data_IF_452192821065
#
_entry.id   IF_452192821065
#
_cell.length_a   1.000
_cell.length_b   1.000
_cell.length_c   1.000
_cell.angle_alpha   90.00
_cell.angle_beta   90.00
_cell.angle_gamma   90.00
#
_symmetry.space_group_name_H-M   'P 1'
#
loop_
_entity.id
_entity.type
_entity.pdbx_description
1 polymer ?
#
# COMPACT_ATOMS: atom_id res chain seq x y z
N UNK A 1 -34.77 26.35 3.80
CA UNK A 1 -33.71 25.92 4.43
C UNK A 1 -34.37 24.39 4.99
N UNK A 2 -34.03 22.98 3.99
CA UNK A 2 -34.54 22.06 4.73
C UNK A 2 -33.50 21.55 5.88
N UNK A 3 -34.72 20.65 6.82
CA UNK A 3 -34.02 20.31 8.13
C UNK A 3 -32.91 19.29 7.33
N UNK A 4 -32.36 19.46 6.67
CA UNK A 4 -30.51 18.58 6.27
C UNK A 4 -29.85 18.09 7.83
N UNK A 5 -30.70 16.81 7.92
CA UNK A 5 -29.81 16.55 9.54
C UNK A 5 -28.94 17.16 10.31
N UNK A 6 -30.09 17.08 11.49
CA UNK A 6 -29.85 18.64 12.90
C UNK A 6 -28.73 17.24 13.10
N UNK A 7 -28.58 16.23 13.58
CA UNK A 7 -27.40 15.55 14.27
C UNK A 7 -26.11 16.05 13.03
N UNK A 8 -25.43 16.19 12.17
CA UNK A 8 -24.37 16.31 11.15
C UNK A 8 -24.31 18.03 11.28
N UNK A 9 -25.12 18.56 11.49
CA UNK A 9 -25.27 20.36 11.46
C UNK A 9 -24.40 20.02 13.15
N UNK A 10 -25.02 19.40 14.15
CA UNK A 10 -24.32 19.65 15.65
C UNK A 10 -23.02 18.53 15.61
N UNK A 11 -22.74 17.92 15.14
CA UNK A 11 -21.73 17.33 15.42
C UNK A 11 -20.14 18.01 14.25
N UNK A 12 -20.79 18.79 13.34
CA UNK A 12 -19.82 19.68 12.92
C UNK A 12 -19.72 20.67 13.37
N UNK A 13 -20.28 21.16 14.45
CA UNK A 13 -20.54 21.98 15.15
C UNK A 13 -18.96 22.04 16.02
N UNK A 14 -19.11 20.55 16.78
CA UNK A 14 -18.50 19.92 18.15
C UNK A 14 -16.90 20.04 16.76
N UNK A 15 -16.71 19.41 16.12
CA UNK A 15 -15.91 19.16 15.22
C UNK A 15 -14.90 20.62 14.73
N UNK A 16 -15.91 21.91 14.90
CA UNK A 16 -15.10 23.20 14.81
C UNK A 16 -14.43 23.11 16.22
N UNK A 17 -14.59 22.98 17.24
CA UNK A 17 -14.33 22.96 18.49
C UNK A 17 -12.86 22.15 18.87
N UNK A 18 -13.04 20.64 18.10
CA UNK A 18 -12.10 19.83 18.27
C UNK A 18 -12.21 19.01 16.90
N UNK A 19 -10.66 19.79 15.79
CA UNK A 19 -10.97 19.03 15.03
C UNK A 19 -10.35 17.75 14.70
N UNK A 20 -9.69 17.10 16.12
CA UNK A 20 -8.41 16.23 15.86
C UNK A 20 -9.29 15.32 16.36
N UNK A 21 -10.70 15.00 16.36
CA UNK A 21 -11.60 13.91 17.25
C UNK A 21 -11.78 12.77 15.92
N UNK A 22 -11.21 11.77 15.97
CA UNK A 22 -11.54 10.89 15.07
C UNK A 22 -13.05 10.32 15.25
N UNK A 23 -13.21 10.21 16.29
CA UNK A 23 -14.91 9.62 16.58
C UNK A 23 -15.76 10.57 16.25
N UNK A 24 -15.72 11.53 16.70
CA UNK A 24 -16.65 12.75 15.77
C UNK A 24 -16.81 12.93 14.13
N UNK A 25 -15.29 12.36 13.62
CA UNK A 25 -15.45 12.45 12.11
C UNK A 25 -16.09 11.10 11.80
N UNK A 26 -16.11 9.94 12.51
CA UNK A 26 -16.70 8.55 12.19
C UNK A 26 -18.15 8.78 12.21
N UNK A 27 -18.37 9.29 13.65
CA UNK A 27 -20.41 9.87 13.79
C UNK A 27 -21.07 10.66 12.45
N UNK A 28 -19.56 12.11 12.01
CA UNK A 28 -20.52 13.05 11.17
C UNK A 28 -20.45 11.54 9.64
N UNK A 29 -19.45 11.14 9.23
CA UNK A 29 -19.84 10.19 8.07
C UNK A 29 -21.16 9.20 8.20
N UNK A 30 -21.26 8.29 9.19
CA UNK A 30 -22.12 7.60 9.12
C UNK A 30 -23.42 8.66 9.31
N UNK A 31 -23.50 9.60 9.74
CA UNK A 31 -24.77 10.72 9.82
C UNK A 31 -25.17 11.15 8.32
N UNK A 32 -23.97 11.36 7.46
CA UNK A 32 -23.94 11.91 6.18
C UNK A 32 -24.38 10.30 5.00
N UNK A 33 -24.51 9.30 5.81
CA UNK A 33 -25.00 8.06 4.82
C UNK A 33 -26.21 7.52 4.96
N UNK A 34 -26.76 8.29 5.68
CA UNK A 34 -28.34 7.78 5.95
C UNK A 34 -29.26 9.74 5.84
N UNK A 35 -30.56 9.23 5.97
CA UNK A 35 -31.55 9.87 5.86
C UNK A 35 -32.82 9.29 6.50
N UNK A 36 -33.48 9.43 7.58
CA UNK A 36 -33.90 8.93 8.66
C UNK A 36 -33.89 7.38 8.90
N UNK A 37 -32.63 7.26 8.92
CA UNK A 37 -32.17 5.99 8.74
C UNK A 37 -31.95 5.07 8.16
N UNK A 38 -32.15 5.16 6.73
CA UNK A 38 -32.33 4.81 5.40
C UNK A 38 -31.05 5.31 4.35
N UNK A 39 -30.38 4.73 3.88
CA UNK A 39 -29.50 4.51 2.93
C UNK A 39 -29.52 5.85 1.48
N UNK A 40 -28.55 6.49 1.53
CA UNK A 40 -28.91 7.46 0.17
C UNK A 40 -28.77 6.86 -0.82
N UNK A 41 -29.78 6.68 -1.50
CA UNK A 41 -29.76 6.52 -3.01
C UNK A 41 -30.11 7.46 -3.88
N UNK A 42 -30.12 6.70 -5.52
CA UNK A 42 -30.27 7.62 -6.85
C UNK A 42 -30.82 8.32 -6.51
N UNK A 43 -32.18 8.49 -6.03
CA UNK A 43 -33.24 9.36 -5.66
C UNK A 43 -33.20 10.16 -4.47
N UNK A 44 -32.51 10.08 -4.17
CA UNK A 44 -31.85 10.98 -2.95
C UNK A 44 -31.78 12.78 -3.52
N UNK A 45 -31.74 13.85 -2.55
CA UNK A 45 -31.84 14.78 -2.74
C UNK A 45 -30.62 15.58 -3.43
N UNK A 46 -30.42 16.30 -4.31
CA UNK A 46 -28.98 16.71 -4.38
C UNK A 46 -28.44 17.43 -3.48
N UNK A 47 -28.93 18.24 -2.52
CA UNK A 47 -28.22 18.41 -1.47
C UNK A 47 -27.95 17.65 -0.40
N UNK A 48 -28.48 16.42 -0.19
CA UNK A 48 -27.75 15.45 0.76
C UNK A 48 -26.82 14.63 -0.38
N UNK A 49 -26.81 14.47 -1.72
CA UNK A 49 -25.59 14.15 -2.12
C UNK A 49 -24.63 14.37 -1.90
N UNK A 50 -24.86 16.32 -1.98
CA UNK A 50 -23.59 16.83 -1.43
C UNK A 50 -23.28 16.99 -0.17
N UNK A 51 -24.16 16.68 0.74
CA UNK A 51 -23.68 16.65 1.72
C UNK A 51 -22.98 15.10 2.51
N UNK A 52 -23.36 14.05 1.69
CA UNK A 52 -22.34 13.17 1.75
C UNK A 52 -20.90 13.09 1.43
N UNK A 53 -20.25 13.80 -0.37
CA UNK A 53 -19.64 13.66 -0.74
C UNK A 53 -18.74 14.96 0.02
N UNK A 54 -18.83 15.96 0.45
CA UNK A 54 -18.30 17.20 1.39
C UNK A 54 -17.76 16.25 2.60
N UNK A 55 -18.50 15.23 3.53
CA UNK A 55 -18.50 14.54 4.52
C UNK A 55 -17.45 13.99 4.61
N UNK A 56 -17.29 13.08 3.14
CA UNK A 56 -16.23 12.20 3.17
C UNK A 56 -14.83 13.15 2.46
N UNK A 57 -14.96 14.06 1.54
CA UNK A 57 -13.98 14.84 1.36
C UNK A 57 -12.95 15.51 2.14
N UNK A 58 -13.32 16.70 3.69
CA UNK A 58 -13.36 16.78 4.70
C UNK A 58 -12.42 15.39 5.76
N UNK A 59 -12.98 14.53 5.96
CA UNK A 59 -12.62 13.71 6.70
C UNK A 59 -10.93 13.03 6.08
N UNK A 60 -11.40 12.74 4.64
CA UNK A 60 -10.18 12.44 3.90
C UNK A 60 -9.01 13.07 3.64
N UNK A 61 -9.21 14.93 3.43
CA UNK A 61 -8.10 15.69 4.05
C UNK A 61 -7.60 15.52 4.89
N UNK A 62 -8.42 15.39 6.24
CA UNK A 62 -7.64 15.52 7.62
C UNK A 62 -6.86 14.04 7.74
N UNK A 63 -7.61 13.01 7.66
CA UNK A 63 -6.96 11.76 7.79
C UNK A 63 -6.63 10.49 6.50
N UNK A 64 -5.95 11.46 5.39
CA UNK A 64 -5.79 10.33 4.18
C UNK A 64 -5.03 9.24 4.30
N UNK A 65 -4.81 8.62 5.24
CA UNK A 65 -4.20 7.03 5.15
C UNK A 65 -5.28 6.25 5.96
N UNK A 66 -6.78 7.10 6.49
CA UNK A 66 -7.95 6.40 6.57
C UNK A 66 -8.53 5.62 5.65
N UNK A 67 -7.57 4.36 4.81
CA UNK A 67 -8.11 3.80 3.65
C UNK A 67 -9.58 3.19 3.66
N UNK A 68 -10.04 2.45 4.29
CA UNK A 68 -11.23 2.40 4.26
C UNK A 68 -12.78 3.12 4.26
N UNK A 69 -11.97 4.60 4.38
CA UNK A 69 -12.78 5.60 3.78
C UNK A 69 -12.72 5.82 2.46
N UNK A 70 -11.49 6.13 2.33
CA UNK A 70 -11.55 5.42 0.56
C UNK A 70 -12.19 5.22 -0.04
N UNK A 71 -12.52 3.66 0.51
CA UNK A 71 -12.96 2.73 -0.28
C UNK A 71 -14.53 2.83 -0.49
N UNK A 72 -14.90 3.28 1.14
CA UNK A 72 -16.32 3.32 1.36
C UNK A 72 -16.61 4.46 0.57
N UNK A 73 -15.56 5.65 0.06
CA UNK A 73 -16.50 6.68 -0.64
C UNK A 73 -16.39 6.15 -2.17
N UNK A 74 -15.45 5.66 -2.80
CA UNK A 74 -15.18 4.87 -4.26
C UNK A 74 -16.70 4.43 -4.32
N UNK A 75 -17.06 3.35 -3.15
CA UNK A 75 -18.49 2.25 -3.38
C UNK A 75 -19.45 3.41 -3.23
N UNK A 76 -19.67 4.42 -2.31
CA UNK A 76 -20.99 5.41 -2.47
C UNK A 76 -21.45 5.78 -3.88
N UNK A 77 -20.09 6.38 -4.68
CA UNK A 77 -19.89 7.54 -6.11
C UNK A 77 -20.37 6.10 -7.26
N UNK A 78 -20.13 4.53 -6.89
CA UNK A 78 -20.16 3.51 -8.07
C UNK A 78 -21.68 3.11 -7.55
N UNK A 79 -22.19 3.19 -6.36
CA UNK A 79 -23.61 2.85 -5.81
C UNK A 79 -24.81 4.28 -6.29
N UNK A 80 -24.38 5.15 -6.42
CA UNK A 80 -24.63 6.43 -7.37
C UNK A 80 -24.72 6.46 -9.02
N UNK A 81 -24.08 5.71 -8.96
CA UNK A 81 -23.75 5.44 -10.87
C UNK A 81 -22.69 5.80 -11.37
N UNK A 82 -21.82 6.59 -10.46
CA UNK A 82 -20.63 7.60 -10.74
C UNK A 82 -19.80 7.50 -10.62
N UNK A 83 -19.16 6.09 -11.89
CA UNK A 83 -18.31 4.92 -11.80
C UNK A 83 -17.11 5.63 -12.18
N UNK A 84 -17.19 6.78 -12.96
CA UNK A 84 -15.40 7.99 -13.19
C UNK A 84 -15.05 8.39 -12.23
N UNK A 85 -16.19 8.95 -11.13
CA UNK A 85 -16.06 9.57 -9.84
C UNK A 85 -15.40 8.57 -9.05
N UNK A 86 -16.18 7.33 -8.86
CA UNK A 86 -15.22 6.36 -7.98
C UNK A 86 -13.98 5.73 -8.90
N UNK A 87 -13.49 5.71 -9.90
CA UNK A 87 -12.28 5.64 -10.23
C UNK A 87 -11.42 6.44 -9.79
N UNK A 88 -11.75 7.88 -10.03
CA UNK A 88 -11.00 9.06 -9.42
C UNK A 88 -10.52 8.83 -7.90
N UNK A 89 -11.23 8.30 -7.15
CA UNK A 89 -11.48 8.13 -5.65
C UNK A 89 -10.30 6.79 -5.38
N UNK A 90 -10.54 5.91 -6.06
CA UNK A 90 -9.36 4.95 -5.76
C UNK A 90 -8.03 5.62 -6.03
N UNK A 91 -7.71 6.01 -7.39
CA UNK A 91 -6.88 6.92 -8.10
C UNK A 91 -6.00 7.69 -6.65
N UNK A 92 -6.43 8.63 -6.61
CA UNK A 92 -6.15 9.52 -5.72
C UNK A 92 -5.91 8.58 -4.38
N UNK A 93 -6.51 7.52 -4.02
CA UNK A 93 -6.30 7.32 -2.58
C UNK A 93 -4.86 5.95 -2.71
N UNK A 94 -4.50 5.39 -3.85
CA UNK A 94 -3.53 4.71 -4.49
C UNK A 94 -2.07 5.75 -4.42
N UNK A 95 -2.42 7.71 -4.97
CA UNK A 95 -1.26 7.74 -5.13
C UNK A 95 -0.98 8.52 -3.80
N UNK A 96 -1.74 8.61 -2.63
CA UNK A 96 -1.33 8.49 -1.22
C UNK A 96 -0.94 7.46 -0.42
N UNK A 97 -1.58 6.41 -0.37
CA UNK A 97 -1.39 5.20 -0.34
C UNK A 97 -1.14 3.72 -0.76
N UNK A 98 -0.03 4.12 -2.00
CA UNK A 98 0.43 2.99 -2.62
C UNK A 98 0.73 1.40 -2.54
N UNK A 99 1.08 1.44 -1.03
CA UNK A 99 1.46 0.35 -0.46
C UNK A 99 0.51 -0.30 0.24
N UNK A 100 -0.74 0.37 0.66
CA UNK A 100 -2.17 -0.19 0.73
C UNK A 100 -2.37 -2.09 0.11
N UNK A 101 -2.64 -2.93 0.66
CA UNK A 101 -3.26 -3.96 0.06
C UNK A 101 -4.27 -3.61 -0.18
N UNK A 102 -4.97 -3.46 0.94
CA UNK A 102 -6.82 -4.00 0.99
C UNK A 102 -7.73 -2.54 -0.11
N UNK A 103 -6.57 -1.33 -0.45
CA UNK A 103 -6.68 -0.51 -1.13
C UNK A 103 -6.43 -0.88 -2.89
N UNK A 104 -5.41 -1.62 -3.10
CA UNK A 104 -5.20 -2.55 -4.50
C UNK A 104 -6.29 -3.59 -5.01
N UNK A 105 -6.84 -4.19 -3.95
CA UNK A 105 -7.21 -5.37 -3.83
C UNK A 105 -9.18 -4.86 -4.04
N UNK A 106 -9.39 -4.16 -3.39
CA UNK A 106 -10.69 -3.18 -3.78
C UNK A 106 -10.80 -2.45 -4.97
N UNK A 107 -9.68 -2.18 -5.19
CA UNK A 107 -10.04 -1.20 -6.60
C UNK A 107 -9.45 -2.34 -7.50
N UNK A 108 -8.83 -3.19 -7.50
CA UNK A 108 -8.94 -4.41 -8.92
C UNK A 108 -10.11 -5.31 -8.93
N UNK A 109 -10.80 -5.32 -8.10
CA UNK A 109 -12.34 -5.89 -7.84
C UNK A 109 -13.40 -4.86 -8.75
N UNK A 110 -13.15 -3.69 -8.14
CA UNK A 110 -14.02 -2.67 -8.77
C UNK A 110 -13.83 -2.45 -10.75
N UNK A 111 -12.78 -2.59 -10.91
CA UNK A 111 -12.11 -2.50 -11.62
C UNK A 111 -11.90 -4.08 -13.19
N UNK A 112 -12.55 -5.16 -12.16
CA UNK A 112 -13.11 -6.11 -13.31
C UNK A 112 -14.28 -6.21 -13.03
N UNK A 113 -15.23 -5.91 -12.08
CA UNK A 113 -16.39 -5.53 -12.24
C UNK A 113 -17.06 -4.49 -13.21
N UNK A 114 -16.32 -3.45 -13.60
CA UNK A 114 -16.73 -2.46 -14.40
C UNK A 114 -15.59 -2.73 -15.81
N UNK A 115 -15.74 -4.41 -16.12
CA UNK A 115 -14.62 -3.60 -17.28
C UNK A 115 -15.16 -3.89 -18.47
N UNK A 116 -14.95 -3.09 -19.00
CA UNK A 116 -15.48 -2.83 -20.54
C UNK A 116 -15.05 -3.73 -21.51
N UNK A 117 -14.16 -2.90 -22.55
CA UNK A 117 -13.32 -3.92 -23.61
C UNK A 117 -11.59 -3.32 -23.20
N UNK A 118 -11.09 -2.78 -22.49
CA UNK A 118 -10.07 -2.59 -21.68
C UNK A 118 -8.98 -3.80 -20.90
N UNK A 119 -8.96 -5.28 -21.12
CA UNK A 119 -8.70 -6.05 -20.31
C UNK A 119 -6.68 -6.30 -19.98
N UNK A 120 -6.18 -5.38 -21.07
CA UNK A 120 -4.95 -5.33 -21.30
C UNK A 120 -4.31 -3.97 -20.01
N UNK A 121 -5.48 -3.17 -20.11
CA UNK A 121 -5.22 -1.99 -19.01
C UNK A 121 -5.29 -2.51 -17.76
N UNK A 122 -6.34 -3.74 -17.58
CA UNK A 122 -6.65 -4.35 -16.18
C UNK A 122 -4.76 -5.02 -15.76
N UNK A 123 -4.51 -5.80 -16.45
CA UNK A 123 -3.55 -6.34 -16.68
C UNK A 123 -2.50 -5.30 -16.28
N UNK A 124 -2.03 -4.28 -16.94
CA UNK A 124 -1.39 -3.30 -16.57
C UNK A 124 -1.13 -2.80 -15.36
N UNK A 125 -2.45 -3.09 -14.38
CA UNK A 125 -3.29 -2.39 -13.01
C UNK A 125 -2.35 -3.73 -11.95
N UNK A 126 -2.76 -4.75 -12.76
CA UNK A 126 -2.00 -5.55 -11.59
C UNK A 126 -0.65 -5.89 -11.55
N UNK A 127 -0.16 -5.51 -13.33
CA UNK A 127 1.53 -5.68 -12.66
C UNK A 127 2.03 -4.28 -11.62
N UNK A 128 1.02 -2.93 -12.00
CA UNK A 128 1.77 -2.16 -11.21
C UNK A 128 1.26 -2.29 -9.98
N UNK A 129 -0.19 -2.63 -9.30
CA UNK A 129 -0.29 -3.28 -8.06
C UNK A 129 0.67 -4.34 -7.69
N UNK A 130 1.22 -5.30 -8.58
CA UNK A 130 2.09 -6.42 -8.05
C UNK A 130 4.07 -5.31 -7.35
N UNK A 131 3.71 -4.55 -8.03
CA UNK A 131 5.11 -3.82 -8.13
C UNK A 131 5.16 -3.36 -6.54
N UNK A 132 4.11 -3.46 -6.11
CA UNK A 132 3.80 -2.20 -4.55
C UNK A 132 3.59 -3.06 -3.67
N UNK A 133 2.83 -4.09 -3.92
CA UNK A 133 2.00 -4.78 -3.03
C UNK A 133 2.49 -6.61 -2.98
N UNK A 134 3.18 -7.22 -4.02
CA UNK A 134 3.43 -8.61 -4.19
C UNK A 134 4.51 -9.26 -2.87
N UNK A 135 5.45 -8.43 -2.39
CA UNK A 135 5.88 -8.84 -1.54
C UNK A 135 4.94 -8.61 -0.04
N UNK A 136 4.37 -8.34 -0.14
CA UNK A 136 3.04 -8.06 1.17
C UNK A 136 2.89 -9.82 2.01
N UNK A 137 3.68 -10.14 3.25
CA UNK A 137 3.40 -11.28 3.83
C UNK A 137 1.84 -11.64 3.35
N UNK A 138 0.64 -10.76 3.81
CA UNK A 138 -0.61 -11.45 3.60
C UNK A 138 -1.23 -10.97 1.86
N UNK A 139 -0.43 -10.79 0.76
CA UNK A 139 -0.57 -10.98 -0.69
C UNK A 139 -1.67 -11.81 -1.21
N UNK A 140 -1.77 -13.01 -0.68
CA UNK A 140 -2.44 -14.68 -0.77
C UNK A 140 -3.93 -14.22 -1.67
N UNK A 141 -4.53 -13.32 -1.00
CA UNK A 141 -6.22 -12.50 -1.51
C UNK A 141 -5.90 -11.93 -3.22
N UNK A 142 -4.77 -11.10 -3.40
CA UNK A 142 -4.56 -10.72 -4.47
C UNK A 142 -3.69 -11.09 -5.63
N UNK A 143 -2.97 -12.23 -5.07
CA UNK A 143 -2.62 -13.55 -5.83
C UNK A 143 -3.50 -13.94 -6.89
N UNK A 144 -4.62 -14.43 -5.58
CA UNK A 144 -5.67 -15.58 -6.23
C UNK A 144 -6.61 -14.24 -6.75
N UNK A 145 -7.23 -13.70 -7.12
CA UNK A 145 -7.81 -11.85 -7.80
C UNK A 145 -7.03 -12.08 -9.02
N UNK A 146 -5.60 -12.34 -9.15
CA UNK A 146 -4.90 -11.94 -10.58
C UNK A 146 -4.77 -13.23 -11.08
N UNK A 147 -4.66 -14.67 -10.79
CA UNK A 147 -4.72 -15.55 -11.62
C UNK A 147 -5.95 -16.22 -11.88
N UNK A 148 -7.15 -15.48 -10.95
CA UNK A 148 -8.77 -15.82 -11.20
C UNK A 148 -9.03 -14.55 -12.54
N UNK A 149 -8.07 -13.44 -12.26
CA UNK A 149 -8.14 -12.18 -13.88
C UNK A 149 -7.52 -12.92 -15.13
N UNK A 150 -6.42 -13.69 -15.01
CA UNK A 150 -5.81 -14.18 -16.23
C UNK A 150 -6.37 -15.77 -16.44
N UNK A 151 -7.29 -16.48 -15.65
CA UNK A 151 -8.01 -17.95 -15.99
C UNK A 151 -9.16 -17.49 -17.19
N UNK A 152 -9.90 -16.12 -16.16
CA UNK A 152 -11.25 -15.85 -16.50
C UNK A 152 -11.09 -15.04 -18.28
N UNK A 153 -9.84 -14.45 -18.59
CA UNK A 153 -9.73 -13.68 -19.84
C UNK A 153 -8.82 -14.27 -20.79
N UNK A 154 -7.95 -15.27 -20.23
CA UNK A 154 -7.13 -15.98 -21.37
C UNK A 154 -8.10 -16.30 -22.45
N UNK A 155 -7.40 -15.98 -23.80
CA UNK A 155 -7.58 -16.07 -24.94
C UNK A 155 -6.42 -16.71 -25.97
N UNK A 156 -6.30 -17.19 -26.75
CA UNK A 156 -5.86 -17.81 -27.85
C UNK A 156 -5.08 -16.88 -28.36
N UNK A 157 -5.13 -15.44 -28.21
CA UNK A 157 -4.11 -13.74 -28.57
C UNK A 157 -3.43 -13.10 -27.37
N UNK A 158 -3.52 -13.37 -26.42
CA UNK A 158 -3.39 -12.63 -24.95
C UNK A 158 -2.22 -13.02 -24.40
N UNK A 159 -2.04 -14.58 -24.68
CA UNK A 159 -0.77 -15.08 -23.68
C UNK A 159 -1.36 -15.16 -21.99
N UNK A 160 -2.59 -14.90 -22.15
CA UNK A 160 -2.68 -14.72 -20.33
C UNK A 160 -2.24 -16.35 -19.67
N UNK A 161 -2.51 -17.24 -20.36
CA UNK A 161 -2.09 -18.65 -19.88
C UNK A 161 -0.52 -18.72 -19.11
N UNK A 162 0.03 -18.56 -20.12
CA UNK A 162 2.03 -18.30 -20.41
C UNK A 162 1.88 -17.65 -18.97
N UNK A 163 1.46 -16.13 -19.00
CA UNK A 163 1.28 -15.19 -18.01
C UNK A 163 1.06 -15.87 -16.93
N UNK A 164 -0.14 -16.50 -16.64
CA UNK A 164 -0.56 -17.49 -15.68
C UNK A 164 0.68 -18.84 -14.90
N UNK A 165 1.03 -19.33 -15.57
CA UNK A 165 2.04 -20.23 -15.31
C UNK A 165 3.21 -19.86 -14.70
N UNK A 166 4.08 -18.45 -14.99
CA UNK A 166 5.20 -17.91 -15.24
C UNK A 166 4.80 -17.48 -13.69
N UNK A 167 3.23 -16.43 -13.34
CA UNK A 167 2.67 -15.83 -12.29
C UNK A 167 2.85 -16.68 -10.98
N UNK A 168 2.31 -18.09 -11.09
CA UNK A 168 2.22 -19.01 -10.23
C UNK A 168 3.67 -19.67 -9.84
N UNK A 169 4.41 -19.68 -10.58
CA UNK A 169 5.91 -19.96 -10.37
C UNK A 169 6.90 -19.08 -9.74
N UNK A 170 6.45 -17.49 -9.64
CA UNK A 170 7.14 -16.28 -9.45
C UNK A 170 6.42 -16.47 -7.54
N UNK A 171 5.22 -16.65 -7.62
CA UNK A 171 4.38 -16.90 -6.47
C UNK A 171 4.79 -17.95 -5.16
N UNK A 172 5.40 -19.31 -5.52
CA UNK A 172 6.20 -20.62 -4.57
C UNK A 172 7.30 -19.64 -4.07
N UNK A 173 8.28 -18.73 -4.89
CA UNK A 173 9.38 -18.07 -4.59
C UNK A 173 9.49 -17.13 -3.18
N UNK A 174 7.76 -16.63 -3.03
CA UNK A 174 7.73 -15.72 -2.25
C UNK A 174 6.86 -15.77 -0.66
N UNK A 175 7.93 -15.63 0.28
CA UNK A 175 7.71 -16.40 1.66
C UNK A 175 6.23 -15.53 1.56
N UNK A 176 4.66 -15.67 1.79
CA UNK A 176 3.42 -15.46 2.17
C UNK A 176 2.87 -16.26 2.74
N UNK A 177 2.11 -15.77 3.56
CA UNK A 177 1.84 -16.25 5.19
C UNK A 177 0.90 -17.84 4.46
N UNK A 178 -0.35 -17.89 3.54
CA UNK A 178 -0.72 -18.97 2.61
C UNK A 178 -0.08 -19.60 1.83
N UNK A 179 1.41 -19.74 1.54
CA UNK A 179 1.89 -20.20 0.51
C UNK A 179 1.66 -22.00 0.09
N UNK A 180 1.30 -22.57 1.38
CA UNK A 180 0.79 -23.70 0.92
C UNK A 180 -0.12 -24.00 -0.09
N UNK A 181 -1.33 -22.85 -0.17
CA UNK A 181 -2.37 -22.82 -0.82
C UNK A 181 -1.70 -22.50 -2.29
N UNK A 182 -0.27 -22.15 -2.64
CA UNK A 182 -0.53 -22.00 -3.85
C UNK A 182 0.55 -22.99 -4.39
N UNK A 183 1.68 -23.85 -3.64
CA UNK A 183 2.09 -25.25 -3.45
C UNK A 183 1.03 -26.21 -3.98
N UNK A 184 -0.11 -26.51 -3.58
CA UNK A 184 -1.31 -26.97 -3.47
C UNK A 184 -1.81 -27.06 -5.21
N UNK A 185 -1.81 -25.66 -5.55
CA UNK A 185 -2.48 -26.03 -6.49
C UNK A 185 -1.13 -26.25 -7.63
N UNK A 186 -0.38 -25.82 -7.61
CA UNK A 186 1.15 -26.15 -8.59
C UNK A 186 1.47 -28.02 -8.33
N UNK A 187 1.30 -28.38 -7.30
CA UNK A 187 1.50 -29.61 -7.14
C UNK A 187 0.36 -30.40 -7.19
N UNK A 188 -0.93 -30.10 -7.82
CA UNK A 188 -2.11 -30.29 -8.50
C UNK A 188 -1.63 -30.68 -9.52
N UNK A 189 -1.49 -29.23 -10.78
CA UNK A 189 -1.31 -29.61 -12.20
C UNK A 189 -0.10 -30.15 -12.44
N UNK A 190 0.98 -30.71 -11.51
CA UNK A 190 2.57 -31.67 -11.95
C UNK A 190 1.39 -32.64 -12.07
N UNK A 191 0.65 -33.17 -10.89
CA UNK A 191 -0.10 -34.32 -10.98
C UNK A 191 -0.99 -34.54 -12.30
N UNK A 192 -1.77 -33.83 -12.54
CA UNK A 192 -2.39 -33.27 -14.17
C UNK A 192 -1.78 -33.76 -15.16
N UNK A 193 -0.53 -32.78 -15.35
CA UNK A 193 0.32 -32.90 -16.35
C UNK A 193 1.13 -34.92 -16.16
N UNK A 194 0.78 -35.40 -15.19
CA UNK A 194 1.82 -36.56 -15.42
C UNK A 194 0.41 -37.90 -15.57
N UNK A 195 -1.08 -37.24 -15.47
CA UNK A 195 -1.61 -38.32 -16.16
C UNK A 195 -1.70 -38.11 -17.47
N UNK A 196 -1.93 -36.99 -18.46
CA UNK A 196 -2.19 -36.45 -19.74
C UNK A 196 -1.26 -36.07 -20.51
N UNK A 197 -0.91 -37.01 -21.24
CA UNK A 197 0.61 -36.61 -22.11
C UNK A 197 0.52 -35.35 -22.99
N UNK A 198 -0.87 -35.58 -23.58
CA UNK A 198 -1.30 -34.27 -24.75
C UNK A 198 -1.26 -33.05 -24.28
N UNK A 199 -1.77 -32.64 -22.78
CA UNK A 199 -1.85 -31.71 -22.32
C UNK A 199 -0.69 -31.12 -21.85
N UNK A 200 0.78 -32.33 -21.39
CA UNK A 200 1.77 -32.03 -20.49
C UNK A 200 2.75 -31.93 -21.96
N UNK A 201 2.83 -32.28 -23.28
CA UNK A 201 2.98 -31.87 -24.61
C UNK A 201 2.93 -30.00 -24.69
N UNK A 202 1.74 -29.76 -24.44
CA UNK A 202 1.59 -28.38 -24.77
C UNK A 202 1.47 -27.18 -23.23
N UNK A 203 1.48 -27.85 -22.32
CA UNK A 203 1.59 -27.13 -21.02
C UNK A 203 3.49 -26.59 -20.47
N UNK A 204 4.05 -28.05 -20.93
CA UNK A 204 5.02 -28.36 -20.18
C UNK A 204 6.27 -26.94 -20.45
N UNK A 205 6.67 -26.34 -22.07
CA UNK A 205 6.83 -25.20 -22.30
C UNK A 205 6.98 -24.00 -21.33
N UNK A 206 4.93 -23.93 -20.92
CA UNK A 206 5.36 -22.89 -19.74
C UNK A 206 6.34 -23.34 -18.10
N UNK A 207 6.18 -24.01 -18.15
CA UNK A 207 7.32 -24.37 -16.55
C UNK A 207 8.65 -24.82 -16.83
N UNK A 208 9.18 -25.04 -18.07
CA UNK A 208 10.65 -25.85 -18.56
C UNK A 208 11.05 -24.78 -19.57
N UNK A 209 11.77 -23.84 -19.43
CA UNK A 209 12.45 -23.13 -20.11
C UNK A 209 13.39 -24.04 -21.36
N UNK A 210 13.77 -25.46 -21.35
CA UNK A 210 14.16 -25.78 -22.29
C UNK A 210 13.53 -27.00 -22.68
N UNK A 211 13.28 -27.08 -24.48
CA UNK A 211 12.32 -27.97 -25.14
C UNK A 211 13.03 -29.24 -25.60
N UNK A 212 14.23 -29.48 -24.77
CA UNK A 212 14.85 -30.98 -24.92
C UNK A 212 14.58 -31.53 -23.19
N UNK A 213 13.02 -32.17 -23.33
CA UNK A 213 13.25 -33.19 -22.01
C UNK A 213 12.16 -34.51 -22.62
N UNK A 214 12.62 -35.66 -21.98
CA UNK A 214 11.50 -36.22 -22.62
C UNK A 214 10.23 -36.72 -21.67
N UNK A 215 9.03 -36.49 -22.41
CA UNK A 215 7.81 -36.79 -20.86
C UNK A 215 7.50 -38.05 -20.56
N UNK A 216 8.12 -38.57 -19.33
CA UNK A 216 7.97 -39.41 -18.87
C UNK A 216 8.21 -39.05 -17.13
N UNK A 217 7.80 -40.47 -16.71
CA UNK A 217 7.51 -40.87 -15.18
C UNK A 217 8.61 -40.25 -14.54
N UNK A 218 9.52 -40.28 -14.66
CA UNK A 218 10.67 -39.74 -14.07
C UNK A 218 10.92 -37.99 -14.12
N UNK A 219 10.63 -37.52 -15.33
CA UNK A 219 10.17 -35.72 -15.50
C UNK A 219 9.99 -35.56 -14.42
N UNK A 220 8.68 -35.90 -13.85
CA UNK A 220 7.26 -35.95 -12.96
C UNK A 220 7.66 -35.64 -11.79
N UNK A 221 8.33 -36.98 -11.86
CA UNK A 221 9.54 -37.26 -10.61
C UNK A 221 10.22 -36.06 -9.99
N UNK A 222 11.15 -35.57 -11.10
CA UNK A 222 12.33 -34.79 -10.58
C UNK A 222 11.28 -33.06 -10.33
N UNK A 223 10.50 -32.90 -11.24
CA UNK A 223 10.26 -31.49 -11.07
C UNK A 223 9.27 -31.87 -9.68
N UNK A 224 8.81 -32.89 -9.36
CA UNK A 224 8.09 -33.22 -7.99
C UNK A 224 9.06 -32.80 -6.69
N UNK A 225 10.06 -33.31 -7.04
CA UNK A 225 11.14 -33.38 -6.19
C UNK A 225 11.67 -31.87 -5.76
N UNK A 226 11.75 -30.94 -6.74
CA UNK A 226 12.47 -29.63 -7.08
C UNK A 226 11.50 -28.63 -6.37
N UNK A 227 10.36 -29.00 -6.41
CA UNK A 227 9.35 -27.91 -5.75
C UNK A 227 9.20 -28.67 -4.27
N UNK A 228 9.19 -30.17 -4.21
CA UNK A 228 9.12 -29.93 -2.87
C UNK A 228 10.43 -29.49 -1.49
N UNK A 229 11.57 -29.68 -2.33
CA UNK A 229 13.20 -28.69 -1.96
C UNK A 229 12.31 -27.29 -1.75
N UNK A 230 12.11 -26.56 -2.71
CA UNK A 230 11.74 -25.35 -2.86
C UNK A 230 10.11 -24.66 -1.85
N UNK A 231 9.64 -25.56 -1.70
CA UNK A 231 8.61 -25.85 -0.52
C UNK A 231 8.97 -25.56 0.60
N UNK A 232 9.62 -26.64 1.14
CA UNK A 232 10.52 -26.78 2.29
C UNK A 232 11.65 -25.27 2.67
N UNK A 233 12.76 -24.46 1.57
CA UNK A 233 12.86 -23.79 1.93
C UNK A 233 11.76 -21.94 2.06
N UNK A 234 10.73 -22.09 0.74
CA UNK A 234 9.50 -20.88 1.34
C UNK A 234 9.08 -21.32 2.83
N UNK A 235 8.75 -22.51 3.11
CA UNK A 235 8.42 -22.83 4.36
C UNK A 235 9.54 -22.54 5.76
N UNK A 236 10.56 -22.13 5.65
CA UNK A 236 11.51 -21.80 6.83
C UNK A 236 11.46 -20.25 6.89
N UNK A 237 11.69 -19.64 5.38
CA UNK A 237 11.74 -18.40 5.52
C UNK A 237 10.29 -17.78 5.59
N UNK A 238 9.01 -17.94 5.60
CA UNK A 238 7.51 -17.44 6.05
C UNK A 238 7.78 -18.17 7.78
N UNK A 239 8.13 -19.19 8.03
CA UNK A 239 8.07 -19.17 9.64
C UNK A 239 9.17 -17.89 9.98
N UNK A 240 10.53 -17.73 9.45
CA UNK A 240 11.09 -16.71 10.24
C UNK A 240 10.45 -15.15 10.22
N UNK A 241 9.46 -14.73 8.90
CA UNK A 241 9.01 -13.93 9.05
C UNK A 241 7.66 -13.52 9.84
N UNK A 242 6.93 -14.83 10.16
CA UNK A 242 5.80 -14.99 10.82
C UNK A 242 6.38 -14.66 12.28
N UNK A 243 7.61 -14.58 12.59
CA UNK A 243 7.62 -14.60 14.15
C UNK A 243 7.94 -13.02 14.36
N UNK A 244 8.21 -12.33 13.23
CA UNK A 244 7.75 -11.03 13.41
C UNK A 244 6.77 -10.55 13.28
N UNK A 245 5.76 -11.02 12.17
CA UNK A 245 4.53 -10.50 11.84
C UNK A 245 3.50 -10.79 13.03
N UNK A 246 3.56 -12.00 13.78
CA UNK A 246 2.81 -12.32 14.89
C UNK A 246 2.93 -11.21 16.11
N UNK A 247 3.74 -10.60 15.94
CA UNK A 247 4.54 -8.88 16.83
C UNK A 247 3.57 -7.99 16.43
N UNK A 248 3.12 -7.85 15.43
CA UNK A 248 2.87 -6.64 14.96
C UNK A 248 1.18 -6.65 15.29
N UNK A 249 0.46 -7.46 15.68
CA UNK A 249 -1.00 -7.50 16.06
C UNK A 249 -0.75 -6.74 17.14
N UNK A 250 -1.46 -5.50 16.98
CA UNK A 250 -1.73 -4.31 18.19
C UNK A 250 -3.21 -4.41 17.84
N UNK A 251 -3.53 -4.90 19.29
CA UNK A 251 -4.78 -4.00 19.47
C UNK A 251 -5.34 -2.65 20.13
N UNK A 252 -4.49 -2.17 20.15
CA UNK A 252 -4.64 -0.68 21.15
C UNK A 252 -4.58 0.08 19.37
N UNK A 253 -5.03 1.57 19.90
CA UNK A 253 -4.85 2.35 18.45
C UNK A 253 -3.25 3.39 18.72
N UNK A 254 -2.75 3.24 19.57
CA UNK A 254 -1.65 3.60 20.14
C UNK A 254 -0.54 2.76 20.26
N UNK A 255 0.51 2.82 19.61
CA UNK A 255 1.65 1.88 19.77
C UNK A 255 2.06 2.11 21.05
N UNK A 256 2.73 1.03 21.26
CA UNK A 256 3.73 0.79 23.31
C UNK A 256 5.25 0.63 22.24
N UNK A 257 5.83 1.48 23.31
CA UNK A 257 7.36 1.39 23.08
C UNK A 257 7.56 -0.29 22.49
N UNK A 258 7.46 -1.37 23.18
CA UNK A 258 7.06 -2.81 22.11
C UNK A 258 6.65 -3.18 21.54
N UNK A 259 5.86 -2.28 20.56
CA UNK A 259 5.65 -2.42 19.29
C UNK A 259 6.22 -1.69 18.39
N UNK A 260 6.82 -0.23 19.15
CA UNK A 260 8.17 0.10 18.01
C UNK A 260 9.49 -0.94 18.11
N UNK A 261 9.75 -1.32 19.09
CA UNK A 261 10.93 -1.90 19.12
C UNK A 261 10.45 -3.58 17.83
N UNK A 262 9.62 -3.74 17.76
CA UNK A 262 9.16 -4.66 17.02
C UNK A 262 8.94 -4.76 15.84
N UNK A 263 8.50 -3.34 15.00
CA UNK A 263 8.91 -2.81 14.04
C UNK A 263 10.28 -2.75 13.74
N UNK A 264 11.04 -1.82 14.59
CA UNK A 264 12.41 -1.50 14.24
C UNK A 264 13.33 -3.12 14.08
N UNK A 265 12.86 -3.63 14.80
CA UNK A 265 13.99 -5.08 14.94
C UNK A 265 13.06 -5.97 13.41
N UNK A 266 11.87 -6.08 13.26
CA UNK A 266 11.68 -6.70 11.55
C UNK A 266 12.23 -6.09 10.78
N UNK A 267 12.53 -4.77 10.44
CA UNK A 267 12.93 -3.66 9.40
C UNK A 267 14.45 -3.80 9.13
N UNK A 268 15.01 -4.47 10.92
CA UNK A 268 16.31 -4.17 10.38
C UNK A 268 16.95 -5.83 9.88
N UNK A 269 16.09 -6.43 10.44
CA UNK A 269 15.89 -8.25 10.13
C UNK A 269 16.27 -8.35 8.91
N UNK A 270 14.89 -7.79 7.86
CA UNK A 270 14.76 -7.22 6.63
C UNK A 270 16.25 -7.00 6.25
N UNK A 271 16.65 -5.52 6.60
CA UNK A 271 17.68 -5.24 6.14
C UNK A 271 19.25 -6.04 5.96
N UNK A 272 19.47 -6.40 7.21
CA UNK A 272 20.46 -7.55 7.42
C UNK A 272 20.68 -8.54 6.42
N UNK A 273 19.57 -9.21 6.43
CA UNK A 273 19.36 -10.61 5.69
C UNK A 273 18.68 -10.19 3.59
N UNK A 274 19.29 -8.48 3.86
CA UNK A 274 19.20 -7.96 2.67
C UNK A 274 17.70 -8.54 1.28
N UNK A 275 16.84 -8.39 1.74
CA UNK A 275 15.67 -8.79 1.34
C UNK A 275 15.30 -7.52 0.32
N UNK A 276 14.60 -7.80 -0.85
CA UNK A 276 14.88 -6.85 -1.64
C UNK A 276 13.61 -5.19 -1.13
N UNK A 277 14.27 -4.46 -1.69
CA UNK A 277 14.39 -3.11 -1.16
C UNK A 277 13.20 -2.65 -1.17
N UNK A 278 11.96 -3.03 -2.41
CA UNK A 278 10.71 -3.08 -2.18
C UNK A 278 10.02 -3.84 -1.00
N UNK A 279 10.62 -4.95 -0.75
CA UNK A 279 9.71 -5.31 0.84
C UNK A 279 10.08 -4.99 1.65
N UNK A 280 11.66 -4.33 1.74
CA UNK A 280 11.89 -3.33 2.78
C UNK A 280 10.98 -1.74 2.75
N UNK A 281 10.66 -1.43 2.02
CA UNK A 281 9.82 0.01 1.43
C UNK A 281 8.45 -0.26 1.58
N UNK A 282 7.83 -1.42 1.69
CA UNK A 282 6.65 -2.27 1.77
C UNK A 282 6.42 -2.39 3.47
N UNK A 283 7.42 -2.23 4.32
CA UNK A 283 7.23 -2.78 5.42
C UNK A 283 7.17 -1.09 6.63
N UNK A 284 7.99 -0.22 5.97
CA UNK A 284 8.25 1.03 6.66
C UNK A 284 6.61 1.19 6.23
N UNK A 285 5.96 1.37 5.29
CA UNK A 285 4.84 2.09 4.72
C UNK A 285 3.68 1.16 5.65
N UNK A 286 3.96 0.48 5.63
CA UNK A 286 2.53 -0.68 6.63
C UNK A 286 2.90 0.06 8.25
N UNK A 287 3.80 0.58 8.70
CA UNK A 287 4.06 0.72 9.61
C UNK A 287 4.02 2.51 10.22
N UNK A 288 4.01 3.36 8.85
CA UNK A 288 3.65 4.95 8.60
C UNK A 288 2.12 4.69 8.31
N UNK A 289 1.53 3.78 8.00
CA UNK A 289 0.07 4.23 8.30
C UNK A 289 -1.01 3.46 9.36
N UNK A 290 -0.12 3.05 10.07
CA UNK A 290 -0.64 2.65 11.25
C UNK A 290 -0.41 3.24 12.10
N UNK A 291 0.73 4.84 12.39
CA UNK A 291 1.15 5.47 13.12
C UNK A 291 1.72 6.68 12.58
N UNK A 292 0.88 8.18 11.38
CA UNK A 292 1.84 8.51 11.01
C UNK A 292 2.91 9.94 11.61
N UNK A 293 2.01 10.24 13.12
CA UNK A 293 3.16 11.03 13.81
C UNK A 293 4.16 10.34 14.64
N UNK A 294 5.03 10.07 14.04
CA UNK A 294 6.05 8.93 15.36
C UNK A 294 7.18 9.84 14.24
N UNK A 295 7.90 10.55 14.53
CA UNK A 295 9.06 10.85 13.80
C UNK A 295 9.92 10.02 13.45
N UNK A 296 10.21 9.32 14.06
CA UNK A 296 11.46 8.15 14.05
C UNK A 296 11.04 7.46 12.72
N UNK A 297 10.30 7.00 12.57
CA UNK A 297 9.75 5.79 11.31
C UNK A 297 10.68 6.92 10.03
N UNK A 298 9.65 7.86 10.02
CA UNK A 298 9.90 8.87 8.33
C UNK A 298 11.10 9.05 8.73
N UNK A 299 11.92 9.35 9.60
CA UNK A 299 13.61 9.31 9.40
C UNK A 299 14.52 8.39 9.17
N UNK A 300 14.23 6.97 10.03
CA UNK A 300 14.22 5.74 9.16
C UNK A 300 13.99 5.27 7.91
N UNK A 301 12.86 6.32 7.32
CA UNK A 301 12.77 5.65 5.63
C UNK A 301 13.58 6.54 4.81
N UNK A 302 13.71 7.98 5.42
CA UNK A 302 14.59 8.81 4.70
C UNK A 302 16.08 8.16 5.11
N UNK A 303 16.52 7.51 5.77
CA UNK A 303 18.03 7.53 5.81
C UNK A 303 18.18 6.19 4.92
N UNK A 304 17.30 5.03 5.05
CA UNK A 304 16.90 3.63 3.82
C UNK A 304 17.06 4.39 2.89
N UNK A 305 16.50 5.25 1.86
CA UNK A 305 16.53 5.90 0.74
C UNK A 305 17.94 6.60 0.79
N UNK A 306 18.35 7.56 1.09
CA UNK A 306 19.69 8.37 1.32
C UNK A 306 20.83 7.18 1.02
N UNK A 307 21.08 5.56 1.91
CA UNK A 307 22.14 4.67 1.70
C UNK A 307 21.82 4.02 0.53
N UNK A 308 20.51 4.06 0.14
CA UNK A 308 19.85 3.46 -1.64
C UNK A 308 20.57 4.97 -2.82
N UNK A 309 21.08 5.71 -2.30
CA UNK A 309 21.38 6.84 -3.28
C UNK A 309 19.88 7.27 -3.94
N UNK A 310 18.69 6.87 -3.25
CA UNK A 310 17.10 7.66 -3.63
C UNK A 310 16.46 9.22 -3.24
N UNK A 311 17.93 10.06 -3.48
CA UNK A 311 17.58 11.41 -2.81
C UNK A 311 16.22 12.25 -2.92
N UNK A 312 15.47 11.39 -4.22
CA UNK A 312 14.23 12.58 -4.35
C UNK A 312 13.03 11.60 -3.77
N UNK A 313 13.32 10.39 -3.67
CA UNK A 313 12.55 9.20 -2.62
C UNK A 313 12.25 10.12 -0.71
N UNK A 314 13.57 9.81 -0.54
CA UNK A 314 14.03 10.81 0.72
C UNK A 314 13.67 11.96 0.95
N UNK A 315 13.85 12.89 0.04
CA UNK A 315 13.07 14.11 0.01
C UNK A 315 12.01 14.15 -0.06
N UNK A 316 11.03 13.73 -0.68
CA UNK A 316 9.46 13.54 -0.50
C UNK A 316 9.00 13.19 0.56
N UNK A 317 9.48 12.09 1.22
CA UNK A 317 8.46 10.91 2.51
C UNK A 317 9.13 12.14 4.00
N UNK A 318 10.50 12.80 3.68
CA UNK A 318 10.72 14.25 4.69
C UNK A 318 9.55 14.95 4.34
N UNK A 319 9.58 15.76 3.83
CA UNK A 319 8.25 16.82 3.61
C UNK A 319 6.86 16.10 3.57
N UNK A 320 6.61 14.78 3.08
CA UNK A 320 5.62 13.82 4.24
C UNK A 320 5.44 14.09 5.13
N UNK A 321 6.36 13.61 6.10
CA UNK A 321 6.52 13.57 7.31
C UNK A 321 6.41 14.90 8.20
N UNK A 322 6.49 16.37 7.63
CA UNK A 322 6.58 17.48 8.26
C UNK A 322 4.77 17.85 8.38
N UNK A 323 4.21 17.09 7.30
CA UNK A 323 3.16 17.41 7.60
C UNK A 323 2.38 16.99 8.15
N UNK A 324 2.75 15.44 8.98
CA UNK A 324 2.00 14.65 9.56
C UNK A 324 2.27 14.46 10.96
N UNK A 325 4.15 14.87 11.15
CA UNK A 325 4.69 14.90 12.73
C UNK A 325 4.34 16.57 13.01
N UNK A 326 3.28 17.54 12.67
CA UNK A 326 3.74 18.50 13.38
C UNK A 326 4.63 19.43 13.39
N UNK A 327 4.95 19.51 12.16
CA UNK A 327 6.22 20.07 11.77
C UNK A 327 7.33 20.07 13.11
N UNK A 328 7.63 18.70 12.83
CA UNK A 328 8.65 18.36 14.12
C UNK A 328 9.85 18.90 13.43
N UNK A 329 11.04 19.48 14.45
CA UNK A 329 12.15 19.88 13.95
C UNK A 329 13.10 19.23 13.88
N UNK A 330 13.23 17.90 14.15
CA UNK A 330 14.50 17.17 13.84
C UNK A 330 14.51 16.62 12.45
N UNK A 331 12.53 16.15 12.16
CA UNK A 331 12.51 15.83 10.38
C UNK A 331 13.36 17.52 9.36
N UNK A 332 12.61 18.24 9.63
CA UNK A 332 12.92 19.37 9.41
C UNK A 332 14.90 19.74 8.88
N UNK A 333 15.18 19.38 10.69
CA UNK A 333 16.64 19.37 10.38
C UNK A 333 17.18 18.50 9.16
N UNK A 334 16.65 17.35 9.44
CA UNK A 334 17.20 16.06 8.33
C UNK A 334 17.14 16.46 7.10
N UNK A 335 16.03 17.35 6.30
CA UNK A 335 15.40 17.30 5.17
C UNK A 335 16.61 18.49 4.84
N UNK A 336 17.20 19.54 5.66
CA UNK A 336 17.89 20.38 5.31
C UNK A 336 19.37 20.28 5.03
N UNK A 337 19.85 19.27 5.71
CA UNK A 337 20.97 18.30 6.12
C UNK A 337 20.80 17.47 4.48
N UNK A 338 19.62 17.08 3.86
CA UNK A 338 19.79 16.06 2.48
C UNK A 338 19.89 17.55 1.57
N UNK A 339 19.29 18.68 1.87
CA UNK A 339 19.68 19.65 0.82
C UNK A 339 20.93 20.45 0.30
N UNK A 340 21.89 20.69 1.73
CA UNK A 340 23.02 21.07 2.04
C UNK A 340 23.57 19.79 1.06
N UNK A 341 23.37 18.93 2.00
CA UNK A 341 24.43 18.07 0.83
C UNK A 341 24.32 18.14 -0.50
N UNK A 342 23.54 18.03 -1.16
CA UNK A 342 22.88 18.11 -2.55
C UNK A 342 22.95 19.38 -3.48
N UNK A 343 23.90 20.24 -2.33
CA UNK A 343 24.28 21.76 -2.70
C UNK A 343 22.92 22.49 -2.91
N UNK A 344 21.75 22.35 -2.53
CA UNK A 344 20.74 22.94 -2.95
C UNK A 344 20.63 24.11 -1.63
N UNK A 345 21.59 25.19 -1.29
CA UNK A 345 21.41 25.83 -0.59
C UNK A 345 20.27 26.95 -0.05
N UNK A 346 20.12 27.22 -1.33
CA UNK A 346 18.66 28.14 -1.50
C UNK A 346 17.08 27.67 -0.99
N UNK A 347 16.92 26.34 -0.71
CA UNK A 347 15.90 25.50 -0.82
C UNK A 347 16.28 24.92 0.93
N UNK A 348 17.70 24.86 1.21
CA UNK A 348 17.82 24.56 2.75
C UNK A 348 17.15 26.22 3.60
N UNK A 349 17.43 26.95 2.89
CA UNK A 349 17.60 28.59 3.76
C UNK A 349 15.91 28.27 3.50
N UNK A 350 15.22 28.66 3.00
CA UNK A 350 14.08 28.59 2.34
C UNK A 350 12.86 27.96 3.43
N UNK A 351 13.46 26.55 3.71
CA UNK A 351 12.55 25.57 4.56
C UNK A 351 12.69 26.01 6.20
N UNK A 352 13.87 26.26 6.44
CA UNK A 352 14.06 26.88 7.73
C UNK A 352 13.74 27.94 7.85
N UNK A 353 13.96 29.31 7.04
CA UNK A 353 13.11 30.34 7.46
C UNK A 353 11.21 30.17 7.65
N UNK A 354 10.69 29.71 6.65
CA UNK A 354 9.39 29.06 6.57
C UNK A 354 8.72 28.38 7.87
N UNK A 355 9.98 27.51 8.60
CA UNK A 355 9.62 27.42 10.09
C UNK A 355 9.70 28.03 10.92
N UNK A 356 10.65 29.46 10.94
CA UNK A 356 11.09 30.69 11.60
C UNK A 356 9.43 31.32 11.58
N UNK A 357 8.99 31.55 10.54
CA UNK A 357 7.71 32.08 10.38
C UNK A 357 5.90 31.84 11.32
N UNK A 358 6.18 30.41 10.99
CA UNK A 358 5.39 30.03 11.91
C UNK A 358 5.43 29.18 13.16
N UNK A 359 6.57 29.69 13.47
CA UNK A 359 6.82 28.69 15.23
C UNK A 359 7.38 29.66 16.32
N UNK A 360 6.15 29.63 17.06
CA UNK A 360 6.66 31.10 18.16
C UNK A 360 7.45 30.39 18.71
N UNK A 361 7.59 29.10 19.39
CA UNK A 361 8.88 28.91 19.87
C UNK A 361 9.31 27.98 19.02
N UNK A 362 11.38 28.68 19.05
CA UNK A 362 12.05 28.67 17.97
C UNK A 362 13.35 27.42 18.92
N UNK A 363 13.77 26.32 18.63
CA UNK A 363 15.03 25.55 19.16
C UNK A 363 16.16 26.09 18.97
N UNK A 364 16.90 26.10 19.59
CA UNK A 364 18.47 26.62 19.34
C UNK A 364 19.14 26.26 18.02
N UNK A 365 18.96 24.87 18.14
CA UNK A 365 19.34 23.83 16.89
C UNK A 365 18.85 24.34 15.36
N UNK A 366 17.81 25.25 15.22
CA UNK A 366 17.41 25.70 14.33
C UNK A 366 18.24 27.11 13.91
N UNK A 367 18.26 27.84 15.20
CA UNK A 367 18.98 29.35 14.49
C UNK A 367 20.29 28.78 14.23
N UNK A 368 21.36 27.68 15.32
CA UNK A 368 22.36 27.71 14.50
C UNK A 368 22.61 27.49 13.06
N UNK A 369 21.65 26.40 12.70
CA UNK A 369 21.28 25.65 11.42
C UNK A 369 21.21 26.59 10.89
N UNK A 370 20.62 28.06 10.69
CA UNK A 370 20.03 29.27 9.85
C UNK A 370 21.71 29.73 9.39
N UNK A 371 22.20 29.87 10.78
CA UNK A 371 23.92 30.67 10.19
C UNK A 371 25.01 29.62 9.51
N UNK A 372 24.48 28.58 10.06
CA UNK A 372 25.24 28.06 9.35
C UNK A 372 25.29 27.74 7.44
N UNK A 373 23.81 27.47 7.04
CA UNK A 373 23.70 27.50 5.87
C UNK A 373 23.18 29.05 5.24
N UNK A 374 23.16 29.79 5.86
CA UNK A 374 23.56 31.33 5.35
C UNK A 374 25.24 31.71 5.16
N UNK A 375 26.12 31.00 5.49
CA UNK A 375 27.54 30.88 6.06
C UNK A 375 28.26 30.03 4.59
N UNK A 376 27.29 28.88 3.43
CA UNK A 376 27.22 28.53 2.78
C UNK A 376 27.00 28.81 1.05
N UNK A 377 25.71 29.88 1.98
CA UNK A 377 25.60 30.12 0.39
C UNK A 377 26.32 31.78 0.32
N UNK A 378 27.04 32.07 1.56
CA UNK A 378 28.01 33.54 1.47
C UNK A 378 29.43 33.17 0.58
N UNK A 379 29.88 31.81 0.30
CA UNK A 379 30.58 30.95 0.02
C UNK A 379 30.61 30.34 -1.35
#
# INVERSE_FOLDING_TARGET
MSLINAKWNKISTELIQDPNNLDLWKELISSSETIDKKPITKSSSSEQIKLLKTSYESILNKYPFEFKYWMKYANWEFKLGNTNQANEIYLKSLDISPWCIELWIDFLKFKIETISNNIDSILKLFEKSRSFIGFHFYSSEFYELYLEFLDNYKNDNNEFEKKYFILLRIILEIPLYNYGFFYKKWFDLIDKLSKDEKLAKDKLQYILPNDNYKIDKKLFAELKKRFTDAYISTQFHTFELYNFEKKLITKRKTMSIQDIEAWLGYIEYLEIKQYPNKFIELVYYRWIYKETTNEVIWLKLADFYIYHNKFNQARKSLNDALRYVNNDYKVLIKLVDLEIYLKNYQRAINLLIGYLQFNTNIPLVIQEKVMQVKKLIEK
#
